data_IF_966365081522
#
_entry.id   IF_966365081522
#
_cell.length_a   1.000
_cell.length_b   1.000
_cell.length_c   1.000
_cell.angle_alpha   90.00
_cell.angle_beta   90.00
_cell.angle_gamma   90.00
#
_symmetry.space_group_name_H-M   'P 1'
#
loop_
_entity.id
_entity.type
_entity.pdbx_description
1 polymer ?
#
# COMPACT_ATOMS: atom_id res chain seq x y z
N UNK A 1 2.18 5.46 -27.02
CA UNK A 1 2.29 4.88 -25.60
C UNK A 1 2.80 3.69 -25.01
N UNK A 2 3.40 3.02 -24.67
CA UNK A 2 3.59 1.53 -24.85
C UNK A 2 2.52 0.64 -23.98
N UNK A 3 2.30 -0.06 -24.41
CA UNK A 3 1.14 -0.88 -24.18
C UNK A 3 0.67 -1.38 -21.94
N UNK A 4 1.94 -1.23 -21.53
CA UNK A 4 2.40 -1.63 -20.07
C UNK A 4 1.82 -0.34 -19.44
N UNK A 5 1.15 1.23 -20.07
CA UNK A 5 0.67 2.16 -19.79
C UNK A 5 -0.80 2.34 -19.54
N UNK A 6 -1.08 1.36 -19.86
CA UNK A 6 -2.68 1.01 -20.00
C UNK A 6 -3.11 0.79 -18.52
N UNK A 7 -4.66 1.51 -18.46
CA UNK A 7 -5.42 0.53 -17.16
C UNK A 7 -5.57 -1.17 -17.60
N UNK A 8 -5.39 -1.74 -16.28
CA UNK A 8 -5.32 -2.97 -16.14
C UNK A 8 -7.24 -3.83 -16.71
N UNK A 9 -7.89 -2.44 -16.08
CA UNK A 9 -9.57 -2.76 -16.72
C UNK A 9 -9.99 -1.49 -16.21
N UNK A 10 -11.16 -1.35 -17.55
CA UNK A 10 -12.18 0.18 -17.69
C UNK A 10 -13.13 -0.04 -17.31
N UNK A 11 -13.98 -1.17 -16.67
CA UNK A 11 -15.09 -1.61 -16.26
C UNK A 11 -15.72 -0.58 -15.13
N UNK A 12 -14.48 -0.62 -14.41
CA UNK A 12 -14.59 -0.43 -12.85
C UNK A 12 -13.50 0.86 -12.73
N UNK A 13 -13.40 1.54 -11.16
CA UNK A 13 -12.61 2.12 -10.90
C UNK A 13 -11.74 1.29 -10.24
N UNK A 14 -10.03 1.92 -10.27
CA UNK A 14 -9.38 1.02 -9.60
C UNK A 14 -8.35 1.42 -8.84
N UNK A 15 -7.43 1.49 -7.84
CA UNK A 15 -6.46 1.79 -7.24
C UNK A 15 -5.47 1.34 -6.31
N UNK A 16 -4.01 1.85 -5.58
CA UNK A 16 -3.78 1.31 -4.73
C UNK A 16 -3.34 -0.08 -4.92
N UNK A 17 -2.80 -0.45 -5.85
CA UNK A 17 -2.59 -1.70 -6.67
C UNK A 17 -1.40 -2.33 -5.56
N UNK A 18 -1.67 -3.93 -5.17
CA UNK A 18 -1.00 -4.58 -4.38
C UNK A 18 -0.98 -5.84 -5.23
N UNK A 19 0.36 -5.93 -5.76
CA UNK A 19 0.70 -7.11 -6.78
C UNK A 19 1.51 -8.31 -6.14
N UNK A 20 0.85 -9.40 -6.69
CA UNK A 20 1.84 -10.71 -5.54
C UNK A 20 2.34 -11.65 -7.55
N UNK A 21 3.22 -12.14 -7.25
CA UNK A 21 3.29 -13.98 -7.96
C UNK A 21 2.65 -15.15 -6.93
N UNK A 22 1.22 -15.46 -6.83
CA UNK A 22 0.93 -16.80 -6.47
C UNK A 22 0.86 -18.07 -7.89
N UNK A 23 1.19 -18.93 -7.46
CA UNK A 23 1.23 -20.20 -8.33
C UNK A 23 1.72 -20.04 -9.57
N UNK A 24 3.14 -18.81 -9.84
CA UNK A 24 3.75 -18.42 -11.20
C UNK A 24 2.78 -17.44 -11.70
N UNK A 25 1.55 -16.95 -11.12
CA UNK A 25 0.66 -15.70 -12.05
C UNK A 25 0.65 -14.47 -11.25
N UNK A 26 0.27 -13.48 -11.64
CA UNK A 26 -0.03 -12.15 -10.85
C UNK A 26 -1.25 -12.26 -10.77
N UNK A 27 -1.28 -11.49 -9.46
CA UNK A 27 -2.69 -11.16 -8.73
C UNK A 27 -2.11 -10.06 -8.20
N UNK A 28 -3.73 -9.14 -8.59
CA UNK A 28 -3.71 -7.78 -8.20
C UNK A 28 -4.76 -7.81 -6.94
N UNK A 29 -4.38 -7.03 -6.15
CA UNK A 29 -5.74 -6.38 -4.50
C UNK A 29 -5.67 -5.16 -4.52
N UNK A 30 -5.89 -4.73 -5.90
CA UNK A 30 -6.77 -2.96 -5.91
C UNK A 30 -7.93 -2.71 -4.74
N UNK A 31 -7.85 -1.26 -4.17
CA UNK A 31 -9.26 -1.15 -3.74
C UNK A 31 -9.90 -0.39 -4.96
N UNK A 32 -11.01 -0.31 -4.62
CA UNK A 32 -12.62 -0.14 -5.76
C UNK A 32 -13.25 1.13 -5.40
N UNK A 33 -12.72 2.26 -6.19
CA UNK A 33 -12.96 3.62 -5.90
C UNK A 33 -14.48 3.23 -6.62
N UNK A 34 -15.69 3.94 -5.73
CA UNK A 34 -17.47 4.21 -6.09
C UNK A 34 -17.91 5.18 -6.53
N UNK A 35 -18.03 5.31 -7.71
CA UNK A 35 -18.31 6.46 -8.46
C UNK A 35 -19.36 6.83 -7.63
N UNK A 36 -19.30 8.76 -7.19
CA UNK A 36 -19.97 9.76 -6.83
C UNK A 36 -19.45 10.81 -6.54
N UNK A 37 -20.55 11.94 -6.59
CA UNK A 37 -20.35 13.56 -6.44
C UNK A 37 -20.45 14.07 -5.37
N UNK A 38 -19.24 13.33 -4.63
CA UNK A 38 -18.89 14.32 -3.18
C UNK A 38 -17.59 15.25 -3.46
N UNK A 39 -17.09 16.05 -2.38
CA UNK A 39 -16.52 17.06 -2.26
C UNK A 39 -15.01 16.12 -1.57
N UNK A 40 -13.84 16.59 -2.69
CA UNK A 40 -12.55 16.34 -1.45
C UNK A 40 -12.28 17.23 -0.61
N UNK A 41 -11.93 15.78 0.24
CA UNK A 41 -11.06 16.75 1.72
C UNK A 41 -10.68 16.39 2.79
N UNK A 42 -9.41 16.48 3.41
CA UNK A 42 -8.71 16.27 4.29
C UNK A 42 -8.87 14.96 4.91
N UNK A 43 -10.11 14.89 5.15
CA UNK A 43 -10.45 13.25 5.70
C UNK A 43 -10.58 11.95 4.74
N UNK A 44 -10.75 12.52 3.08
CA UNK A 44 -10.75 11.37 2.49
C UNK A 44 -12.19 10.89 2.47
N UNK A 45 -12.66 11.54 2.49
CA UNK A 45 -14.18 11.42 2.58
C UNK A 45 -15.35 10.59 1.27
N UNK A 46 -14.14 11.26 0.44
CA UNK A 46 -14.42 11.48 -1.59
C UNK A 46 -13.75 9.92 -1.41
N UNK A 47 -13.44 9.45 -0.77
CA UNK A 47 -12.89 7.65 -1.31
C UNK A 47 -13.71 6.66 -1.08
N UNK A 48 -15.18 6.38 -1.39
CA UNK A 48 -15.69 5.53 -1.16
C UNK A 48 -15.72 4.41 -1.62
N UNK A 49 -15.43 3.33 -0.62
CA UNK A 49 -14.64 1.84 -1.11
C UNK A 49 -15.96 1.25 -0.24
N UNK A 50 -16.09 -0.03 -0.62
CA UNK A 50 -17.36 -1.12 0.03
C UNK A 50 -17.24 -2.30 -0.44
N UNK A 51 -16.47 -2.70 -1.30
CA UNK A 51 -15.56 -4.26 -1.86
C UNK A 51 -14.18 -4.36 -2.14
N UNK A 52 -13.77 -5.21 -2.60
CA UNK A 52 -12.56 -5.63 -3.32
C UNK A 52 -12.64 -6.37 -4.44
N UNK A 53 -12.24 -6.05 -5.58
CA UNK A 53 -12.32 -6.81 -6.58
C UNK A 53 -10.83 -7.53 -6.56
N UNK A 54 -11.12 -8.83 -6.92
CA UNK A 54 -9.03 -9.11 -7.35
C UNK A 54 -9.10 -9.34 -8.86
N UNK A 55 -7.84 -9.00 -9.30
CA UNK A 55 -7.50 -9.36 -10.73
C UNK A 55 -6.38 -9.85 -10.56
N UNK A 56 -6.51 -10.51 -11.84
CA UNK A 56 -5.28 -11.53 -12.55
C UNK A 56 -4.63 -11.29 -14.10
N UNK A 57 -3.52 -11.77 -14.32
CA UNK A 57 -2.66 -12.01 -15.34
C UNK A 57 -1.84 -13.17 -15.50
N UNK A 58 -2.15 -13.48 -16.71
CA UNK A 58 -0.99 -15.52 -16.67
C UNK A 58 0.09 -14.69 -16.41
N UNK A 59 0.50 -13.59 -17.12
CA UNK A 59 2.00 -12.37 -17.40
C UNK A 59 1.84 -11.68 -17.57
N UNK A 60 2.84 -10.45 -17.47
CA UNK A 60 2.36 -9.30 -17.97
C UNK A 60 1.73 -8.73 -19.08
N UNK A 61 2.12 -9.45 -20.55
CA UNK A 61 1.34 -9.61 -21.73
C UNK A 61 0.11 -9.95 -22.11
N UNK A 62 0.10 -10.57 -20.91
CA UNK A 62 -1.76 -11.72 -21.08
C UNK A 62 -2.41 -10.42 -20.56
N UNK A 63 -4.21 -10.74 -21.16
CA UNK A 63 -5.33 -9.85 -20.88
C UNK A 63 -5.39 -10.10 -18.91
N UNK A 64 -5.81 -8.76 -18.61
CA UNK A 64 -6.51 -8.61 -16.65
C UNK A 64 -7.66 -9.50 -17.09
N UNK A 65 -7.63 -10.18 -16.08
CA UNK A 65 -9.11 -10.97 -15.64
C UNK A 65 -9.45 -10.22 -14.46
N UNK A 66 -10.84 -9.86 -14.28
CA UNK A 66 -11.65 -9.36 -13.10
C UNK A 66 -12.20 -10.53 -12.51
N UNK A 67 -11.80 -11.03 -11.27
CA UNK A 67 -12.92 -12.11 -10.73
C UNK A 67 -14.00 -11.54 -10.07
N UNK A 68 -14.34 -10.59 -9.87
CA UNK A 68 -15.18 -10.04 -9.22
C UNK A 68 -14.87 -9.79 -7.72
N UNK A 69 -16.11 -8.95 -7.37
CA UNK A 69 -16.31 -8.95 -5.82
C UNK A 69 -15.89 -10.34 -4.92
N UNK A 70 -14.47 -9.74 -3.95
CA UNK A 70 -14.04 -10.97 -2.99
C UNK A 70 -14.39 -10.40 -2.04
N UNK A 71 -14.44 -9.77 -1.56
CA UNK A 71 -14.92 -9.36 0.26
C UNK A 71 -15.91 -8.26 -0.12
N UNK A 72 -16.60 -8.14 0.80
CA UNK A 72 -18.07 -6.79 0.63
C UNK A 72 -17.79 -6.54 2.59
N UNK A 73 -17.82 -4.84 2.46
CA UNK A 73 -18.14 -4.37 3.71
C UNK A 73 -19.17 -4.94 4.79
N UNK A 74 -20.09 -5.43 4.33
CA UNK A 74 -21.41 -5.94 4.50
C UNK A 74 -21.40 -7.66 5.69
N UNK A 75 -20.48 -8.41 4.71
CA UNK A 75 -20.01 -9.39 5.03
C UNK A 75 -18.71 -9.13 6.80
N UNK A 76 -18.65 -7.96 7.16
CA UNK A 76 -17.07 -7.29 7.98
C UNK A 76 -18.28 -6.96 9.28
N UNK A 77 -18.40 -7.19 10.11
CA UNK A 77 -18.89 -7.19 11.21
C UNK A 77 -18.62 -6.35 12.14
N UNK A 78 -17.62 -5.47 11.95
CA UNK A 78 -16.68 -4.33 12.60
C UNK A 78 -16.83 -3.17 12.18
N UNK A 79 -17.43 -3.16 10.55
CA UNK A 79 -16.64 -1.72 9.72
C UNK A 79 -17.60 -0.94 9.64
N UNK A 80 -17.64 0.12 9.47
CA UNK A 80 -18.62 1.06 9.61
C UNK A 80 -18.70 1.83 7.52
N UNK A 81 -17.41 2.01 7.39
CA UNK A 81 -17.38 2.70 6.12
C UNK A 81 -15.54 2.59 5.35
N UNK A 82 -15.75 2.45 4.25
CA UNK A 82 -14.24 2.69 3.34
C UNK A 82 -13.29 1.87 4.22
N UNK A 83 -13.19 0.71 3.19
CA UNK A 83 -12.55 -0.36 2.90
C UNK A 83 -11.39 0.21 1.89
N UNK A 84 -10.37 0.79 2.06
CA UNK A 84 -8.96 1.56 1.30
C UNK A 84 -8.08 0.32 1.01
N UNK A 85 -6.96 0.81 0.76
CA UNK A 85 -5.79 0.10 0.34
C UNK A 85 -5.50 -1.31 0.80
N UNK A 86 -5.99 -2.59 -0.02
CA UNK A 86 -5.70 -3.63 0.48
C UNK A 86 -4.52 -4.45 0.69
N UNK A 87 -3.24 -5.62 1.09
CA UNK A 87 -2.36 -6.07 0.58
C UNK A 87 -2.91 -7.30 1.00
N UNK A 88 -2.37 -8.64 -0.01
CA UNK A 88 -2.52 -10.07 0.34
C UNK A 88 -0.82 -10.83 0.96
N UNK A 89 -1.05 -11.75 1.23
CA UNK A 89 -0.07 -12.45 1.38
C UNK A 89 -0.35 -14.01 1.44
N UNK A 90 0.61 -14.86 1.12
CA UNK A 90 0.73 -16.55 0.74
C UNK A 90 1.15 -16.96 1.77
N UNK A 91 0.18 -18.54 2.89
CA UNK A 91 1.65 -18.64 3.64
C UNK A 91 0.66 -20.07 3.86
N UNK A 92 1.24 -21.40 3.91
CA UNK A 92 0.63 -22.81 4.05
C UNK A 92 -0.44 -22.87 2.93
N UNK A 93 -0.18 -22.54 1.79
CA UNK A 93 -1.19 -22.82 0.77
C UNK A 93 -2.91 -22.03 1.24
N UNK A 94 -2.71 -21.20 2.08
CA UNK A 94 -4.15 -19.85 2.66
C UNK A 94 -3.49 -18.73 1.98
N UNK A 95 -4.51 -18.21 1.77
CA UNK A 95 -3.94 -16.76 0.90
C UNK A 95 -5.09 -15.63 2.24
N UNK A 96 -4.31 -14.68 2.79
CA UNK A 96 -4.49 -13.36 3.81
C UNK A 96 -4.91 -12.02 2.92
N UNK A 97 -5.90 -11.82 2.97
CA UNK A 97 -6.09 -10.29 2.70
C UNK A 97 -6.47 -9.38 3.69
N UNK A 98 -5.31 -8.20 3.92
CA UNK A 98 -5.18 -7.58 4.58
C UNK A 98 -5.76 -5.87 4.23
N UNK A 99 -6.72 -5.88 5.33
CA UNK A 99 -7.24 -4.20 4.48
C UNK A 99 -7.56 -3.51 5.40
N UNK A 100 -7.57 -1.80 5.49
CA UNK A 100 -8.11 -0.82 6.48
C UNK A 100 -9.71 -0.39 6.17
N UNK A 101 -10.25 -0.66 7.31
CA UNK A 101 -11.78 0.15 7.23
C UNK A 101 -11.90 0.85 8.11
N UNK A 102 -12.46 1.66 8.59
CA UNK A 102 -13.26 2.51 9.59
C UNK A 102 -13.98 1.88 10.42
N UNK A 103 -13.66 1.47 11.58
CA UNK A 103 -14.50 0.77 12.61
C UNK A 103 -16.12 1.64 13.01
N UNK A 104 -16.59 1.60 13.91
CA UNK A 104 -18.00 2.47 14.38
C UNK A 104 -17.94 3.41 15.33
N UNK A 105 -16.78 3.49 15.68
CA UNK A 105 -15.98 4.30 16.28
C UNK A 105 -15.06 5.77 15.04
N UNK A 106 -15.33 5.46 13.78
CA UNK A 106 -14.74 6.18 12.85
C UNK A 106 -13.53 5.89 12.70
N UNK A 107 -12.56 5.28 13.35
CA UNK A 107 -11.22 4.91 13.21
C UNK A 107 -10.95 3.95 12.79
N UNK A 108 -9.60 4.46 11.89
CA UNK A 108 -9.14 3.17 10.51
C UNK A 108 -8.64 1.76 11.81
N UNK A 109 -8.84 0.70 11.75
CA UNK A 109 -8.33 -0.93 11.85
C UNK A 109 -8.00 -1.38 10.70
N UNK A 110 -7.30 -2.38 11.08
CA UNK A 110 -6.10 -2.87 10.29
C UNK A 110 -7.41 -4.70 10.16
N UNK A 111 -8.09 -5.34 9.08
CA UNK A 111 -8.92 -6.99 9.04
C UNK A 111 -7.72 -7.69 8.27
N UNK A 112 -8.38 -8.75 9.07
CA UNK A 112 -7.78 -10.11 7.79
C UNK A 112 -9.07 -10.60 7.64
N UNK A 113 -9.14 -10.88 6.51
CA UNK A 113 -9.78 -12.33 5.47
C UNK A 113 -9.28 -13.33 4.73
N UNK A 114 -9.54 -14.58 5.07
CA UNK A 114 -8.79 -15.63 4.83
C UNK A 114 -9.69 -16.46 3.70
N UNK A 115 -8.54 -17.18 2.29
CA UNK A 115 -9.25 -17.69 1.55
C UNK A 115 -8.38 -18.75 1.05
N UNK A 116 -8.81 -20.08 -0.01
CA UNK A 116 -8.20 -21.02 -0.06
C UNK A 116 -7.60 -20.58 -1.64
N UNK A 117 -8.49 -19.84 -2.33
CA UNK A 117 -7.88 -19.57 -3.47
C UNK A 117 -7.76 -18.22 -3.56
N UNK A 118 -6.61 -17.76 -4.21
CA UNK A 118 -5.80 -16.21 -4.37
C UNK A 118 -6.85 -15.20 -4.87
N UNK A 119 -7.89 -15.74 -5.60
CA UNK A 119 -9.09 -14.54 -6.11
C UNK A 119 -10.46 -14.51 -5.27
N UNK A 120 -10.12 -15.27 -4.27
CA UNK A 120 -11.32 -15.76 -3.15
C UNK A 120 -11.86 -16.73 -3.56
N UNK A 121 -13.14 -16.50 -2.89
CA UNK A 121 -14.03 -15.47 -2.53
C UNK A 121 -13.11 -15.36 -0.57
N UNK A 122 -12.78 -14.19 0.24
CA UNK A 122 -12.19 -14.44 1.37
C UNK A 122 -13.73 -13.92 2.26
N UNK A 123 -13.07 -14.86 3.26
CA UNK A 123 -13.76 -14.93 4.87
C UNK A 123 -13.43 -13.95 5.78
N UNK A 124 -13.75 -13.23 6.12
CA UNK A 124 -12.92 -12.04 7.08
C UNK A 124 -13.21 -12.83 8.16
N UNK A 125 -12.36 -12.49 9.62
CA UNK A 125 -12.31 -12.41 10.79
C UNK A 125 -13.24 -11.73 11.14
N UNK A 126 -13.99 -11.86 12.84
CA UNK A 126 -14.88 -11.44 13.29
C UNK A 126 -14.61 -10.05 14.08
N UNK A 127 -13.53 -9.86 14.25
CA UNK A 127 -12.69 -8.41 14.54
C UNK A 127 -11.74 -8.14 13.86
N UNK A 128 -10.94 -6.82 14.22
CA UNK A 128 -9.89 -6.15 13.68
C UNK A 128 -8.84 -7.13 14.12
N UNK A 129 -7.78 -6.99 13.38
CA UNK A 129 -6.19 -7.35 14.51
C UNK A 129 -5.97 -6.26 15.55
N UNK A 130 -5.94 -7.07 16.34
CA UNK A 130 -5.56 -6.30 18.07
C UNK A 130 -4.54 -5.57 18.07
N UNK A 131 -4.87 -3.84 18.47
CA UNK A 131 -3.97 -3.57 18.57
C UNK A 131 -3.67 -2.25 17.26
N UNK A 132 -4.47 -3.04 15.78
CA UNK A 132 -3.94 -2.39 14.60
C UNK A 132 -4.46 -0.37 14.39
N UNK A 133 -4.20 0.03 14.03
CA UNK A 133 -4.66 1.46 13.27
C UNK A 133 -4.47 1.93 12.25
N UNK A 134 -5.03 3.17 11.93
CA UNK A 134 -4.31 3.40 10.24
C UNK A 134 -4.84 3.00 9.48
N UNK A 135 -4.09 2.94 7.84
CA UNK A 135 -3.86 2.63 6.49
C UNK A 135 -3.16 1.67 6.26
N UNK A 136 -3.05 0.98 5.05
CA UNK A 136 -2.43 1.16 3.89
C UNK A 136 -1.42 -0.75 3.96
N UNK A 137 -1.54 -1.78 4.95
CA UNK A 137 -1.08 -2.73 4.91
C UNK A 137 -0.16 -2.83 3.92
N UNK A 138 0.77 -3.78 4.24
CA UNK A 138 1.52 -4.03 3.12
C UNK A 138 2.63 -5.36 3.48
N UNK A 139 2.71 -6.26 3.74
CA UNK A 139 3.27 -7.77 4.07
C UNK A 139 3.87 -8.27 3.53
N UNK A 140 4.78 -8.12 3.90
CA UNK A 140 6.47 -9.54 3.43
C UNK A 140 6.44 -10.30 4.28
N UNK A 141 6.01 -11.59 3.33
CA UNK A 141 6.83 -12.76 3.28
C UNK A 141 8.47 -13.43 3.46
N UNK A 142 9.35 -13.08 4.43
CA UNK A 142 10.33 -13.39 4.49
C UNK A 142 10.93 -14.28 3.95
N UNK A 143 11.83 -14.81 3.63
CA UNK A 143 12.74 -16.16 3.03
C UNK A 143 12.97 -17.30 4.46
N UNK A 144 12.77 -16.56 5.43
CA UNK A 144 12.96 -17.70 6.67
C UNK A 144 11.24 -18.20 7.16
N UNK A 145 9.97 -17.24 6.60
CA UNK A 145 9.09 -17.88 6.76
C UNK A 145 8.32 -17.31 7.54
N UNK A 146 9.09 -15.65 7.90
CA UNK A 146 8.33 -14.65 8.99
C UNK A 146 7.45 -13.76 7.89
N UNK A 147 6.31 -13.27 8.69
CA UNK A 147 5.49 -12.56 8.17
C UNK A 147 5.62 -11.19 9.03
N UNK A 148 5.88 -9.81 7.55
CA UNK A 148 5.98 -8.78 8.47
C UNK A 148 5.00 -7.77 7.81
N UNK A 149 4.40 -6.88 9.16
CA UNK A 149 3.64 -6.02 8.69
C UNK A 149 3.67 -4.38 8.66
N UNK A 150 3.81 -3.50 7.45
CA UNK A 150 4.07 -2.44 7.26
C UNK A 150 3.10 -1.77 6.95
N UNK A 151 2.78 -0.55 7.76
CA UNK A 151 1.26 0.20 7.38
C UNK A 151 1.44 1.84 7.79
N UNK A 152 0.40 2.64 7.50
CA UNK A 152 -0.13 3.52 7.97
C UNK A 152 0.18 5.08 7.39
N UNK A 153 -0.64 6.07 7.62
CA UNK A 153 -1.03 7.09 6.53
C UNK A 153 -1.47 7.87 7.23
N UNK A 154 -0.48 9.09 6.87
CA UNK A 154 -0.66 10.22 7.25
C UNK A 154 -2.20 11.21 7.13
N UNK A 155 -3.10 11.96 7.60
CA UNK A 155 -3.79 12.80 7.43
C UNK A 155 -5.39 12.29 7.82
N UNK A 156 -5.96 11.33 6.24
CA UNK A 156 -7.16 11.08 6.80
C UNK A 156 -6.85 9.54 6.87
N UNK A 157 -5.70 9.10 7.00
CA UNK A 157 -5.34 7.78 7.46
C UNK A 157 -4.82 7.74 8.86
N UNK A 158 -5.14 8.78 9.74
CA UNK A 158 -4.70 9.25 10.89
C UNK A 158 -4.09 8.39 11.87
N UNK A 159 -2.87 8.52 10.97
CA UNK A 159 -1.13 8.07 11.67
C UNK A 159 -1.00 8.67 12.80
N UNK A 160 -0.84 9.68 12.27
CA UNK A 160 -0.40 10.90 13.31
C UNK A 160 -1.38 11.18 14.72
N UNK A 161 -2.56 10.54 14.79
CA UNK A 161 -3.62 10.42 15.99
C UNK A 161 -3.15 9.89 17.16
N UNK A 162 -2.05 8.71 16.53
CA UNK A 162 -1.70 7.99 17.74
C UNK A 162 -0.18 8.04 17.57
N UNK A 163 -0.30 9.07 18.33
CA UNK A 163 1.70 9.69 18.51
C UNK A 163 1.76 9.64 20.08
N UNK A 164 0.61 9.30 20.73
CA UNK A 164 0.46 9.49 22.03
C UNK A 164 0.43 8.27 22.94
N UNK A 165 0.11 7.05 21.61
CA UNK A 165 -0.50 5.35 22.24
C UNK A 165 -2.09 5.55 22.40
N UNK A 166 -2.53 6.35 22.53
CA UNK A 166 -4.06 6.45 22.11
C UNK A 166 -4.28 6.68 20.63
N UNK A 167 -5.65 6.71 20.45
CA UNK A 167 -6.53 7.74 19.45
C UNK A 167 -7.04 9.54 20.23
N UNK A 168 -6.23 10.17 19.41
CA UNK A 168 -6.17 11.56 19.34
C UNK A 168 -6.32 12.45 18.14
N UNK A 169 -7.97 12.71 18.09
CA UNK A 169 -8.15 13.66 16.72
C UNK A 169 -7.75 15.20 16.84
N UNK A 170 -7.16 15.52 17.94
CA UNK A 170 -6.42 16.70 17.72
C UNK A 170 -4.80 16.56 17.79
N UNK A 171 -4.52 15.32 17.46
CA UNK A 171 -3.18 15.51 17.52
C UNK A 171 -2.00 16.64 16.87
N UNK A 172 -1.34 17.05 17.15
CA UNK A 172 0.00 17.63 16.69
C UNK A 172 0.15 17.18 15.40
N UNK A 173 0.45 17.83 14.29
CA UNK A 173 1.22 17.37 13.25
C UNK A 173 2.18 18.15 12.94
N UNK A 174 3.53 17.31 12.75
CA UNK A 174 5.11 17.53 12.73
C UNK A 174 5.08 18.63 11.51
N UNK A 175 5.93 19.39 11.84
CA UNK A 175 5.80 20.72 11.35
C UNK A 175 7.59 20.58 10.73
N UNK A 176 8.41 21.33 9.89
CA UNK A 176 9.57 22.07 9.76
C UNK A 176 10.52 20.86 10.03
N UNK A 177 11.31 21.41 11.25
CA UNK A 177 12.54 20.38 12.05
C UNK A 177 11.88 19.40 12.60
N UNK A 178 11.05 19.13 13.48
CA UNK A 178 10.36 18.09 13.89
C UNK A 178 10.84 16.91 13.03
N UNK A 179 10.56 15.56 13.87
CA UNK A 179 10.79 14.30 13.18
C UNK A 179 9.51 13.67 12.21
N UNK A 180 9.72 13.46 11.26
CA UNK A 180 8.83 13.13 10.38
C UNK A 180 8.68 11.49 11.13
N UNK A 181 6.84 11.50 10.48
CA UNK A 181 6.39 10.00 11.49
C UNK A 181 6.73 9.18 10.43
N UNK A 182 7.24 7.91 10.35
CA UNK A 182 7.36 6.92 9.59
C UNK A 182 6.36 6.08 9.59
N UNK A 183 6.78 4.94 8.75
CA UNK A 183 5.10 3.75 8.58
C UNK A 183 5.77 2.75 10.32
N UNK A 184 4.15 2.21 10.53
CA UNK A 184 4.58 1.29 11.41
C UNK A 184 4.85 -0.36 11.38
N UNK A 185 5.45 -0.46 12.28
CA UNK A 185 5.86 -2.11 11.17
C UNK A 185 5.55 -3.24 12.73
N UNK A 186 5.01 -4.63 12.59
CA UNK A 186 5.14 -5.36 13.38
C UNK A 186 5.10 -6.87 12.51
N UNK A 187 6.23 -7.60 13.45
CA UNK A 187 6.03 -9.07 13.10
C UNK A 187 4.77 -9.87 12.95
N UNK A 188 4.14 -10.70 12.09
CA UNK A 188 3.01 -11.08 11.99
C UNK A 188 3.09 -12.51 13.19
N UNK A 189 2.12 -13.05 13.70
CA UNK A 189 2.03 -14.68 14.13
C UNK A 189 2.20 -15.30 13.46
N UNK A 190 2.17 -16.66 13.60
CA UNK A 190 2.56 -17.58 13.02
C UNK A 190 0.97 -17.97 11.79
N UNK A 191 -0.47 -17.68 12.72
CA UNK A 191 -1.54 -17.43 12.35
C UNK A 191 -2.15 -16.20 11.36
N UNK A 192 -0.83 -15.31 11.17
CA UNK A 192 -0.82 -14.35 10.23
C UNK A 192 -2.16 -13.35 10.21
N UNK A 193 -2.66 -13.68 11.54
CA UNK A 193 -3.83 -12.71 12.22
C UNK A 193 -4.12 -11.90 13.37
N UNK A 194 -2.88 -11.83 13.94
CA UNK A 194 -2.37 -11.46 15.20
C UNK A 194 -1.04 -10.42 14.80
N UNK A 195 -0.50 -9.96 15.64
CA UNK A 195 1.06 -9.18 15.77
C UNK A 195 1.25 -9.94 16.71
N UNK A 196 2.68 -10.65 16.56
CA UNK A 196 3.42 -11.26 17.46
C UNK A 196 4.35 -10.39 18.49
N UNK A 197 4.44 -8.61 17.55
CA UNK A 197 5.24 -8.01 18.64
C UNK A 197 4.47 -6.64 18.34
N UNK A 198 4.64 -5.96 19.46
CA UNK A 198 4.30 -4.76 19.38
C UNK A 198 4.51 -3.80 18.48
N UNK A 199 3.62 -3.10 17.72
CA UNK A 199 4.35 -2.37 16.54
C UNK A 199 4.65 -0.64 16.94
N UNK A 200 5.81 -0.48 16.03
CA UNK A 200 6.85 0.49 16.40
C UNK A 200 6.98 0.76 14.77
N UNK A 201 7.17 2.44 14.99
CA UNK A 201 7.23 3.40 13.81
C UNK A 201 8.66 2.97 13.30
N UNK A 202 8.89 2.69 12.12
CA UNK A 202 10.04 2.73 11.43
C UNK A 202 10.83 4.24 11.31
N UNK A 203 12.10 4.08 11.53
CA UNK A 203 13.00 5.37 11.12
C UNK A 203 13.90 5.33 9.63
N UNK A 204 13.53 6.48 9.31
CA UNK A 204 13.79 6.61 7.73
C UNK A 204 14.75 8.22 8.08
N UNK A 205 16.18 7.72 7.61
CA UNK A 205 17.32 8.34 7.69
C UNK A 205 17.66 9.13 6.17
N UNK A 206 18.10 9.95 6.32
CA UNK A 206 19.27 11.00 5.14
C UNK A 206 20.26 10.13 5.40
N UNK A 207 20.98 10.65 3.44
CA UNK A 207 22.56 10.41 3.54
C UNK A 207 23.23 9.99 4.69
N UNK A 208 23.03 10.98 5.54
CA UNK A 208 24.04 11.19 6.32
C UNK A 208 23.81 10.38 7.54
N UNK A 209 22.94 9.54 8.12
CA UNK A 209 22.57 8.92 8.94
C UNK A 209 21.85 9.37 10.06
N UNK A 210 20.47 11.08 9.82
CA UNK A 210 20.33 11.85 10.46
C UNK A 210 18.35 11.47 10.07
N UNK A 211 17.86 11.17 11.03
CA UNK A 211 16.40 11.27 11.19
C UNK A 211 15.71 12.25 10.26
N UNK A 212 14.87 11.73 9.08
CA UNK A 212 14.39 12.69 8.26
C UNK A 212 12.89 13.67 9.23
N UNK A 213 13.03 14.75 8.57
CA UNK A 213 11.99 15.76 9.46
C UNK A 213 10.74 16.10 8.89
N UNK A 214 9.93 16.57 9.40
CA UNK A 214 8.63 17.37 8.43
C UNK A 214 8.85 18.02 7.39
N UNK A 215 9.37 18.55 7.57
CA UNK A 215 10.06 19.83 6.53
C UNK A 215 10.47 18.78 5.06
N UNK A 216 11.17 17.82 5.18
CA UNK A 216 11.34 17.00 4.11
C UNK A 216 10.60 16.57 2.88
N UNK A 217 9.74 16.95 2.88
CA UNK A 217 8.66 17.12 1.88
C UNK A 217 8.99 16.26 0.51
N UNK A 218 9.93 16.12 0.00
CA UNK A 218 10.03 15.51 -1.60
C UNK A 218 10.83 13.90 -0.72
N UNK A 219 11.11 13.44 0.49
CA UNK A 219 11.94 12.06 1.17
C UNK A 219 11.00 11.62 2.03
N UNK A 220 10.26 12.63 3.20
CA UNK A 220 9.46 12.08 4.18
C UNK A 220 8.16 10.88 3.77
N UNK A 221 7.96 10.24 4.58
CA UNK A 221 7.28 9.11 4.58
C UNK A 221 5.79 10.07 5.11
N UNK A 222 4.51 9.67 3.94
CA UNK A 222 3.28 10.11 4.05
C UNK A 222 2.66 8.56 4.36
N UNK A 223 2.66 8.14 2.76
CA UNK A 223 1.55 6.56 2.99
C UNK A 223 1.75 5.70 1.74
N UNK A 224 1.15 4.67 2.19
CA UNK A 224 1.40 3.50 0.95
C UNK A 224 2.64 2.64 1.01
N UNK A 225 3.55 2.28 2.19
CA UNK A 225 4.24 1.80 2.45
C UNK A 225 4.43 0.14 1.32
N UNK A 226 5.17 -0.26 0.86
CA UNK A 226 5.31 -1.21 0.46
C UNK A 226 7.19 -1.87 0.91
N UNK A 227 7.25 -3.06 0.60
CA UNK A 227 8.50 -3.89 1.02
C UNK A 227 8.63 -5.09 0.34
N UNK A 228 10.07 -4.68 -0.39
CA UNK A 228 10.73 -5.89 -1.36
C UNK A 228 12.03 -6.17 -0.86
N UNK A 229 12.75 -7.30 -1.28
CA UNK A 229 13.81 -7.22 -1.37
C UNK A 229 14.80 -7.62 -2.61
N UNK A 230 15.97 -7.05 -2.47
CA UNK A 230 16.61 -7.13 -3.48
C UNK A 230 18.40 -7.23 -3.68
N UNK A 231 19.04 -8.20 -3.73
CA UNK A 231 20.27 -8.12 -3.52
C UNK A 231 20.60 -8.46 -2.27
N UNK A 232 19.61 -8.89 -1.13
CA UNK A 232 19.95 -8.93 0.53
C UNK A 232 19.48 -7.88 1.07
N UNK A 233 19.38 -7.17 0.58
CA UNK A 233 18.53 -6.03 1.19
C UNK A 233 17.37 -5.46 1.34
N UNK A 234 16.86 -4.84 2.22
CA UNK A 234 15.15 -4.65 2.00
C UNK A 234 15.07 -3.02 1.72
N UNK A 235 14.11 -2.87 1.06
CA UNK A 235 14.01 -1.62 0.04
C UNK A 235 12.09 -1.47 0.53
N UNK A 236 12.22 -0.30 1.26
CA UNK A 236 10.82 0.41 1.70
C UNK A 236 10.82 1.48 0.96
N UNK A 237 10.09 1.40 -0.05
CA UNK A 237 9.11 2.40 -0.51
C UNK A 237 7.94 2.84 -0.38
N UNK A 238 7.79 4.42 -0.67
CA UNK A 238 6.35 5.25 -0.17
C UNK A 238 5.80 5.97 -1.16
N UNK A 239 4.87 6.66 -0.74
CA UNK A 239 4.56 7.97 -1.10
C UNK A 239 4.62 9.68 -0.19
N UNK A 240 5.26 10.72 -1.28
CA UNK A 240 5.27 11.71 -0.08
C UNK A 240 4.56 12.36 0.14
N UNK A 241 2.85 11.67 -0.54
CA UNK A 241 2.21 13.04 -0.16
C UNK A 241 2.14 14.38 -0.98
N UNK A 242 2.39 15.21 -0.23
CA UNK A 242 2.11 16.64 -0.52
C UNK A 242 2.76 17.12 -2.09
N UNK A 243 4.18 16.32 -2.07
CA UNK A 243 5.03 16.40 -3.30
C UNK A 243 4.57 15.89 -4.19
N UNK A 244 3.92 14.54 -4.45
CA UNK A 244 3.67 13.41 -5.31
C UNK A 244 4.48 11.86 -5.58
N UNK A 245 5.44 12.69 -4.84
CA UNK A 245 6.54 11.49 -5.29
C UNK A 245 6.67 10.12 -4.73
N UNK A 246 7.13 9.02 -5.85
CA UNK A 246 7.07 7.56 -5.11
C UNK A 246 8.45 7.75 -4.61
N UNK A 247 8.89 7.21 -3.44
CA UNK A 247 10.36 7.10 -3.39
C UNK A 247 10.44 5.80 -2.74
N UNK A 248 12.20 5.57 -2.53
CA UNK A 248 12.40 4.57 -1.29
C UNK A 248 13.72 4.78 -0.58
N UNK A 249 13.89 4.12 0.40
CA UNK A 249 14.83 3.93 1.25
C UNK A 249 15.36 2.13 1.39
N UNK A 250 16.53 2.19 1.54
CA UNK A 250 17.13 0.90 1.73
C UNK A 250 17.59 0.46 3.29
N UNK A 251 17.56 -0.43 3.46
CA UNK A 251 18.07 -1.10 4.90
C UNK A 251 18.76 -2.73 5.37
N UNK A 252 19.29 -3.14 5.97
CA UNK A 252 19.90 -4.41 6.31
C UNK A 252 18.57 -5.37 6.82
N UNK A 253 17.68 -5.09 7.44
CA UNK A 253 16.83 -5.58 8.51
C UNK A 253 15.50 -5.28 7.99
N UNK A 254 14.67 -5.98 7.74
CA UNK A 254 13.29 -5.82 7.41
C UNK A 254 12.57 -4.65 8.57
N UNK A 255 13.05 -4.10 9.75
CA UNK A 255 12.62 -3.51 10.45
C UNK A 255 13.43 -1.82 11.01
N UNK A 256 14.39 -1.87 9.55
CA UNK A 256 15.21 -1.37 9.82
C UNK A 256 16.56 -0.78 10.72
N UNK A 257 17.03 0.69 10.87
CA UNK A 257 16.80 1.83 9.93
C UNK A 257 16.84 1.71 8.33
N UNK A 258 16.40 2.20 8.09
CA UNK A 258 16.01 2.85 6.25
C UNK A 258 16.78 4.03 6.04
N UNK A 259 17.66 4.27 4.78
CA UNK A 259 18.49 5.15 4.36
C UNK A 259 17.69 5.48 2.73
N UNK A 260 17.01 6.81 3.20
CA UNK A 260 16.67 7.56 2.00
C UNK A 260 17.55 7.06 0.62
N UNK A 261 17.35 7.19 -0.58
CA UNK A 261 18.00 6.67 -1.55
C UNK A 261 17.80 7.36 -2.88
N UNK A 262 16.39 7.81 -3.36
CA UNK A 262 16.14 8.31 -4.53
C UNK A 262 14.08 8.33 -4.59
N UNK A 263 13.87 8.41 -5.95
CA UNK A 263 12.67 8.37 -6.96
C UNK A 263 12.87 7.29 -7.38
N UNK A 264 11.37 6.60 -7.15
CA UNK A 264 11.04 5.39 -7.89
C UNK A 264 10.39 5.97 -8.96
N UNK A 265 9.48 7.44 -8.96
CA UNK A 265 8.51 7.33 -10.08
C UNK A 265 8.20 9.35 -9.71
N UNK A 266 7.88 9.97 -10.82
CA UNK A 266 7.94 11.42 -10.71
C UNK A 266 6.38 11.07 -10.46
N UNK A 267 5.45 12.49 -10.18
CA UNK A 267 4.24 12.64 -10.15
C UNK A 267 3.24 11.89 -10.85
N UNK A 268 2.22 11.36 -10.62
CA UNK A 268 0.75 10.53 -11.84
C UNK A 268 -0.42 11.98 -11.62
N UNK A 269 -1.23 12.12 -12.49
CA UNK A 269 -2.00 12.72 -12.49
C UNK A 269 -3.17 12.13 -11.45
N UNK A 270 -3.39 13.01 -10.68
CA UNK A 270 -4.20 12.94 -8.93
C UNK A 270 -3.51 13.01 -8.19
N UNK A 271 -4.16 12.88 -6.77
CA UNK A 271 -3.27 13.08 -5.71
C UNK A 271 -2.76 11.87 -4.85
N UNK A 272 -3.12 10.83 -4.69
CA UNK A 272 -2.39 9.98 -4.51
C UNK A 272 -1.50 9.05 -5.21
N UNK A 273 -0.59 8.42 -4.94
CA UNK A 273 0.54 7.64 -5.97
C UNK A 273 1.03 6.32 -4.71
N UNK A 274 0.24 5.23 -4.89
CA UNK A 274 0.15 3.96 -4.18
C UNK A 274 0.65 3.00 -5.02
N UNK A 275 1.81 1.70 -4.51
CA UNK A 275 1.90 1.16 -5.80
C UNK A 275 2.34 -0.22 -5.03
N UNK A 276 2.91 -1.04 -5.71
CA UNK A 276 3.15 -2.35 -5.14
C UNK A 276 4.53 -2.60 -6.16
N UNK A 277 6.03 -3.63 -5.62
CA UNK A 277 7.12 -3.58 -6.60
C UNK A 277 6.90 -5.12 -6.61
N UNK A 278 6.81 -6.38 -7.78
CA UNK A 278 7.15 -7.27 -7.75
C UNK A 278 8.25 -7.89 -8.91
N UNK A 279 8.79 -9.15 -8.42
CA UNK A 279 9.44 -9.95 -9.71
C UNK A 279 8.26 -10.43 -9.92
N UNK A 280 8.73 -10.81 -11.68
CA UNK A 280 7.79 -11.61 -12.27
C UNK A 280 9.00 -12.64 -12.86
N UNK A 281 9.26 -13.34 -12.76
CA UNK A 281 10.50 -14.20 -14.42
C UNK A 281 11.68 -13.73 -14.75
N UNK A 282 12.09 -12.89 -13.45
CA UNK A 282 13.63 -12.67 -13.65
C UNK A 282 13.61 -10.47 -14.23
N UNK A 283 12.17 -10.44 -13.92
CA UNK A 283 11.99 -9.21 -14.51
C UNK A 283 11.47 -8.09 -13.46
N UNK A 284 11.37 -6.99 -12.84
CA UNK A 284 10.55 -6.24 -12.26
C UNK A 284 9.47 -5.43 -12.72
N UNK A 285 8.22 -5.18 -12.26
CA UNK A 285 7.20 -4.58 -12.55
C UNK A 285 7.01 -3.54 -11.57
N UNK A 286 6.83 -2.16 -11.44
CA UNK A 286 6.18 -1.35 -10.66
C UNK A 286 4.54 -1.16 -10.97
N UNK A 287 3.54 -1.86 -10.56
CA UNK A 287 2.04 -1.34 -10.68
C UNK A 287 2.19 -0.37 -9.45
N UNK A 288 0.92 0.34 -10.25
CA UNK A 288 0.60 1.69 -9.65
C UNK A 288 -0.58 2.57 -9.84
N UNK A 289 -1.01 3.72 -10.07
CA UNK A 289 -2.53 4.01 -10.37
C UNK A 289 -2.29 5.10 -10.93
N UNK A 290 -3.18 5.98 -11.32
CA UNK A 290 -3.52 7.32 -11.93
C UNK A 290 -4.75 7.57 -11.74
N UNK A 291 -5.45 9.19 -12.27
CA UNK A 291 -6.58 9.34 -12.14
C UNK A 291 -6.37 9.74 -14.38
N UNK A 292 -5.84 9.07 -15.30
CA UNK A 292 -5.91 9.47 -16.45
C UNK A 292 -7.47 8.75 -17.30
N UNK A 293 -8.10 7.86 -16.78
CA UNK A 293 -9.30 7.34 -16.89
C UNK A 293 -10.42 8.18 -16.85
N UNK A 294 -10.56 8.47 -16.03
CA UNK A 294 -11.29 9.90 -15.06
C UNK A 294 -11.30 11.35 -15.42
N UNK A 295 -10.27 11.48 -16.18
CA UNK A 295 -9.68 12.94 -16.94
C UNK A 295 -9.07 14.14 -15.25
N UNK A 296 -8.46 13.29 -14.50
CA UNK A 296 -8.24 13.63 -13.28
C UNK A 296 -9.15 13.63 -12.50
N UNK A 297 -10.11 13.04 -11.73
CA UNK A 297 -10.85 13.14 -11.06
C UNK A 297 -10.23 12.04 -9.83
N UNK A 298 -10.02 12.48 -8.36
CA UNK A 298 -9.18 11.88 -7.77
C UNK A 298 -9.71 10.39 -7.36
N UNK A 299 -11.25 10.52 -7.11
CA UNK A 299 -12.05 9.01 -6.54
C UNK A 299 -12.09 8.35 -7.81
N UNK A 300 -11.94 8.67 -8.69
CA UNK A 300 -12.25 7.79 -9.56
C UNK A 300 -10.95 7.42 -10.37
N UNK A 301 -9.70 6.21 -10.03
CA UNK A 301 -8.55 6.08 -10.46
C UNK A 301 -8.17 4.94 -10.79
N UNK A 302 -7.20 4.54 -11.61
CA UNK A 302 -7.25 3.14 -12.45
C UNK A 302 -6.07 2.88 -12.08
N UNK A 303 -5.68 1.57 -12.18
CA UNK A 303 -4.49 0.82 -11.87
C UNK A 303 -3.44 0.49 -13.46
N UNK A 304 -2.79 0.58 -13.17
CA UNK A 304 -1.82 0.54 -14.74
C UNK A 304 -0.23 -0.46 -13.57
N UNK A 305 0.45 -0.85 -14.65
CA UNK A 305 1.72 -1.19 -14.42
C UNK A 305 3.16 -0.80 -15.65
N UNK A 306 4.03 -0.95 -14.93
CA UNK A 306 5.19 -0.77 -16.14
C UNK A 306 6.67 -1.36 -15.61
N UNK A 307 7.09 -2.12 -16.39
CA UNK A 307 8.76 -2.19 -15.85
C UNK A 307 9.72 -1.54 -15.67
N UNK A 308 10.07 -1.76 -14.20
CA UNK A 308 10.97 -1.49 -13.33
C UNK A 308 12.05 -1.86 -13.53
N UNK A 309 13.32 -0.98 -13.56
CA UNK A 309 14.88 -1.00 -14.25
C UNK A 309 15.22 -1.02 -12.53
N UNK A 310 15.79 -2.08 -11.60
CA UNK A 310 16.25 -2.07 -10.62
C UNK A 310 18.59 -2.48 -11.54
N UNK A 311 19.25 -1.59 -11.13
CA UNK A 311 20.68 -1.58 -11.55
C UNK A 311 21.35 -3.15 -10.43
N UNK A 312 22.20 -3.22 -10.78
CA UNK A 312 22.86 -4.56 -9.85
C UNK A 312 23.14 -4.03 -8.97
N UNK A 313 23.87 -2.54 -8.70
CA UNK A 313 24.10 -1.73 -7.37
C UNK A 313 22.82 -1.62 -6.69
N UNK A 314 21.68 -1.84 -6.58
CA UNK A 314 20.60 -1.96 -6.08
C UNK A 314 19.63 -0.36 -6.58
N UNK A 315 20.29 0.79 -7.11
CA UNK A 315 19.94 2.07 -7.67
C UNK A 315 18.67 1.45 -8.44
N UNK A 316 17.62 1.66 -8.34
CA UNK A 316 16.00 2.74 -9.27
C UNK A 316 16.35 3.45 -9.89
N UNK A 317 15.86 3.19 -11.32
CA UNK A 317 15.76 4.62 -12.28
C UNK A 317 14.43 5.11 -12.32
N UNK A 318 14.37 6.19 -12.24
CA UNK A 318 12.89 7.34 -11.82
C UNK A 318 12.40 6.60 -13.50
N UNK A 319 11.10 6.61 -12.79
CA UNK A 319 9.75 6.65 -14.32
C UNK A 319 9.55 7.74 -14.32
N UNK A 320 8.94 8.21 -15.67
CA UNK A 320 8.52 9.33 -15.82
C UNK A 320 6.75 9.05 -16.19
N UNK A 321 6.02 8.79 -15.95
CA UNK A 321 4.65 8.31 -16.29
C UNK A 321 3.94 8.59 -17.60
N UNK A 322 4.29 9.96 -18.05
CA UNK A 322 4.09 10.26 -18.69
C UNK A 322 5.06 10.85 -20.12
N UNK A 323 6.29 10.59 -19.79
CA UNK A 323 6.91 10.97 -20.64
C UNK A 323 7.60 9.68 -21.79
N UNK A 324 7.72 10.01 -23.43
CA UNK A 324 7.83 9.01 -24.11
C UNK A 324 9.41 8.42 -24.29
#
# INVERSE_FOLDING_TARGET
MSEQRKPLVSHIFTADPSAHVFNGKLYIYPSHDIPHDGEDNDDGDEYRMEDYHILSMDNPDAPCVDHGCALHMKDVPWVSKQMWAPDAAEKDGKYYLYFPARDKDGIFRLGVAVSDDPAGPFTPEKDYIPGSYSIDPAVLMDDDGRGYIYYGGLWGGQLEMWQSGSFDPDAHRPEGTEPAIGPMFAELDADMKHFKTEPKHLQILDENGKPLTAGDEDRRYFEGPWMHKFGGKYYLSYSTGTTHYLVYAEGDKPDGPFTYKGRIMEPVIGWTTHHSIVEYQGKWYLFYHDCELSNGINHRRCVKFTELTIHEDGTIETIRPYEA
#
